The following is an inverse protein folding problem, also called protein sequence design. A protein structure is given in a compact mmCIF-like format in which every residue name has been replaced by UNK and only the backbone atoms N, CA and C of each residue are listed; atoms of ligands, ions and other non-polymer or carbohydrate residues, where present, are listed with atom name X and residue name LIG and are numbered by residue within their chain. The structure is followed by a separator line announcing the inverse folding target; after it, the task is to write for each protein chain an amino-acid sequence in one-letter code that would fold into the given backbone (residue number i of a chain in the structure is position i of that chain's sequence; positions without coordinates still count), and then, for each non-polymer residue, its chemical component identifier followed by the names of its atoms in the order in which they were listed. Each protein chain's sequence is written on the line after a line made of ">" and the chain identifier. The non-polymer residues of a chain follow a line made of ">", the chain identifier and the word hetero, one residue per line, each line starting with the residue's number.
data_IF_572165561813
#
_entry.id   IF_572165561813
#
_cell.length_a   1.000
_cell.length_b   1.000
_cell.length_c   1.000
_cell.angle_alpha   90.00
_cell.angle_beta   90.00
_cell.angle_gamma   90.00
#
_symmetry.space_group_name_H-M   'P 1'
#
loop_
_entity.id
_entity.type
_entity.pdbx_description
1 polymer ?
#
# COMPACT_ATOMS: atom_id res chain seq x y z
N UNK A 1 -22.56 0.44 1.31
CA UNK A 1 -22.60 1.74 1.60
C UNK A 1 -21.13 2.55 1.72
N UNK A 2 -20.61 3.72 1.08
CA UNK A 2 -19.17 3.79 1.19
C UNK A 2 -19.27 5.40 1.04
N UNK A 3 -17.95 5.75 1.82
CA UNK A 3 -17.88 7.50 1.78
C UNK A 3 -16.91 7.62 0.95
N UNK A 4 -17.12 8.91 -0.01
CA UNK A 4 -15.92 9.19 -0.71
C UNK A 4 -15.78 10.99 -0.40
N UNK A 5 -15.03 11.62 0.08
CA UNK A 5 -14.47 13.19 0.32
C UNK A 5 -13.73 13.59 -0.91
N UNK A 6 -14.57 15.05 -0.54
CA UNK A 6 -13.75 16.02 -2.00
C UNK A 6 -13.21 16.97 -1.38
N UNK A 7 -11.74 16.43 -1.46
CA UNK A 7 -10.95 17.75 -0.43
C UNK A 7 -10.58 18.83 -1.57
N UNK A 8 -9.96 19.59 -1.06
CA UNK A 8 -9.52 20.72 -1.54
C UNK A 8 -10.12 21.79 -2.38
N UNK A 9 -11.72 21.80 -1.12
CA UNK A 9 -12.97 22.68 -2.18
C UNK A 9 -12.78 24.61 -2.28
N UNK A 10 -11.07 24.61 -0.93
CA UNK A 10 -10.99 26.19 -1.10
C UNK A 10 -10.39 26.17 -2.38
N UNK A 11 -9.73 25.53 -3.53
CA UNK A 11 -8.85 25.73 -4.72
C UNK A 11 -10.19 26.56 -5.96
N UNK A 12 -9.44 27.55 -6.56
CA UNK A 12 -10.14 27.95 -7.76
C UNK A 12 -10.21 27.05 -8.71
N UNK A 13 -11.60 26.79 -9.26
CA UNK A 13 -12.34 25.82 -10.10
C UNK A 13 -12.46 24.83 -9.88
N UNK A 14 -12.26 24.06 -8.26
CA UNK A 14 -13.14 22.93 -7.57
C UNK A 14 -14.35 22.71 -7.70
N UNK A 15 -14.58 21.87 -8.42
CA UNK A 15 -16.13 21.15 -9.15
C UNK A 15 -16.30 20.14 -8.26
N UNK A 16 -17.57 20.18 -7.77
CA UNK A 16 -17.72 18.63 -6.93
C UNK A 16 -18.66 17.92 -7.98
N UNK A 17 -19.96 18.64 -8.59
CA UNK A 17 -20.31 18.13 -9.82
C UNK A 17 -19.60 16.94 -10.39
N UNK A 18 -18.47 17.16 -11.31
CA UNK A 18 -18.16 17.29 -12.15
C UNK A 18 -16.95 15.94 -12.02
N UNK A 19 -16.65 15.54 -10.43
CA UNK A 19 -15.92 14.34 -9.72
C UNK A 19 -17.12 13.30 -9.52
N UNK A 20 -18.16 13.74 -9.25
CA UNK A 20 -19.23 13.50 -8.76
C UNK A 20 -19.96 12.05 -10.46
N UNK A 21 -19.68 13.05 -11.56
CA UNK A 21 -19.56 12.48 -12.32
C UNK A 21 -18.69 11.71 -12.73
N UNK A 22 -17.51 11.97 -12.52
CA UNK A 22 -16.55 10.96 -12.83
C UNK A 22 -16.32 10.00 -12.08
N UNK A 23 -16.91 9.63 -10.47
CA UNK A 23 -16.95 8.89 -9.91
C UNK A 23 -18.41 8.00 -10.54
N UNK A 24 -19.11 8.45 -11.18
CA UNK A 24 -20.43 7.51 -11.97
C UNK A 24 -19.97 6.35 -13.24
N UNK A 25 -18.84 7.00 -13.57
CA UNK A 25 -18.09 6.39 -14.38
C UNK A 25 -17.37 4.99 -14.16
N UNK A 26 -16.64 5.15 -12.90
CA UNK A 26 -16.28 4.05 -12.14
C UNK A 26 -17.17 2.75 -11.71
N UNK A 27 -18.56 3.71 -11.82
CA UNK A 27 -19.92 2.48 -10.78
C UNK A 27 -20.08 2.59 -9.73
N UNK A 28 -19.63 4.61 -9.15
CA UNK A 28 -19.79 4.58 -7.50
C UNK A 28 -20.77 5.90 -8.16
N UNK A 29 -22.62 5.49 -7.50
CA UNK A 29 -23.11 6.75 -7.92
C UNK A 29 -23.32 6.49 -6.46
N UNK A 30 -23.29 8.35 -6.42
CA UNK A 30 -23.62 8.97 -5.48
C UNK A 30 -25.08 8.96 -4.52
N UNK A 31 -25.14 9.26 -3.36
CA UNK A 31 -26.24 8.98 -2.85
C UNK A 31 -27.91 10.05 -3.68
N UNK A 32 -27.18 11.84 -3.86
CA UNK A 32 -27.83 12.24 -4.46
C UNK A 32 -28.58 11.62 -6.05
N UNK A 33 -27.80 11.07 -6.35
CA UNK A 33 -28.78 11.03 -8.23
C UNK A 33 -28.87 9.39 -7.51
N UNK A 34 -29.36 8.67 -6.27
CA UNK A 34 -29.92 7.72 -6.17
C UNK A 34 -29.08 6.64 -5.79
N UNK A 35 -27.98 6.51 -5.30
CA UNK A 35 -27.01 5.52 -5.37
C UNK A 35 -26.70 5.18 -3.96
N UNK A 36 -25.54 4.57 -3.35
CA UNK A 36 -25.36 4.04 -2.44
C UNK A 36 -23.79 5.23 -1.45
N UNK A 37 -23.27 5.97 -2.62
CA UNK A 37 -22.30 6.73 -1.86
C UNK A 37 -22.39 7.75 -1.70
N UNK A 38 -22.02 8.15 -0.04
CA UNK A 38 -21.85 9.29 0.75
C UNK A 38 -20.86 10.26 -0.61
N UNK A 39 -21.18 11.05 -0.50
CA UNK A 39 -20.19 12.33 -1.03
C UNK A 39 -20.30 13.47 -0.49
N UNK A 40 -18.96 13.60 0.51
CA UNK A 40 -19.20 14.56 1.10
C UNK A 40 -17.75 16.07 0.78
N UNK A 41 -17.86 17.17 0.50
CA UNK A 41 -17.05 18.19 -0.32
C UNK A 41 -16.46 18.43 1.21
N UNK A 42 -15.00 18.88 1.37
CA UNK A 42 -14.12 19.02 2.44
C UNK A 42 -12.95 20.14 1.97
N UNK A 43 -12.70 20.90 2.87
CA UNK A 43 -11.38 21.73 2.99
C UNK A 43 -10.68 21.69 4.53
N UNK A 44 -9.63 20.72 4.26
CA UNK A 44 -8.28 20.65 4.96
C UNK A 44 -7.67 22.04 5.64
N UNK A 45 -7.94 23.03 4.63
CA UNK A 45 -7.23 23.89 4.86
C UNK A 45 -7.92 24.88 5.40
N UNK A 46 -9.11 24.92 5.53
CA UNK A 46 -10.15 26.08 5.94
C UNK A 46 -11.37 25.05 7.01
N UNK A 47 -11.21 23.41 6.97
CA UNK A 47 -11.60 22.91 8.17
C UNK A 47 -13.11 22.88 7.79
N UNK A 48 -13.42 23.46 6.41
CA UNK A 48 -15.07 23.12 5.98
C UNK A 48 -15.31 21.95 5.59
N UNK A 49 -16.63 21.59 6.35
CA UNK A 49 -17.38 20.13 5.43
C UNK A 49 -16.41 18.69 6.60
N UNK A 50 -15.45 19.22 7.38
CA UNK A 50 -14.86 17.57 8.29
C UNK A 50 -15.52 17.40 9.49
N UNK A 51 -16.87 18.35 9.97
CA UNK A 51 -17.57 17.61 10.98
C UNK A 51 -18.48 16.93 10.38
N UNK A 52 -19.25 17.53 9.08
CA UNK A 52 -20.05 16.47 8.56
C UNK A 52 -19.60 15.10 7.87
N UNK A 53 -18.25 15.02 7.22
CA UNK A 53 -17.27 14.29 7.22
C UNK A 53 -17.47 13.07 7.76
N UNK A 54 -16.75 13.61 9.57
CA UNK A 54 -16.77 12.70 10.75
C UNK A 54 -18.31 12.29 11.65
N UNK A 55 -19.16 12.93 10.89
CA UNK A 55 -20.68 12.34 11.43
C UNK A 55 -21.20 11.72 10.55
N UNK A 56 -20.71 11.60 9.24
CA UNK A 56 -20.81 10.25 8.16
C UNK A 56 -20.33 9.04 8.14
N UNK A 57 -19.19 9.25 8.91
CA UNK A 57 -18.07 7.97 9.28
C UNK A 57 -18.68 7.51 10.46
N UNK A 58 -18.78 7.90 11.30
CA UNK A 58 -19.75 7.57 12.45
C UNK A 58 -21.17 6.57 12.21
N UNK A 59 -21.76 7.54 11.41
CA UNK A 59 -22.93 6.76 11.52
C UNK A 59 -22.69 5.56 10.32
N UNK A 60 -22.00 5.43 9.37
CA UNK A 60 -21.64 4.05 8.86
C UNK A 60 -21.01 3.31 9.60
N UNK A 61 -20.34 3.53 10.37
CA UNK A 61 -19.14 2.69 11.57
C UNK A 61 -20.99 2.03 12.43
N UNK A 62 -21.68 2.68 12.79
CA UNK A 62 -22.35 2.32 13.77
C UNK A 62 -23.53 1.41 12.62
N UNK A 63 -24.13 1.54 11.77
CA UNK A 63 -24.70 1.30 10.64
C UNK A 63 -24.19 -0.45 10.15
N UNK A 64 -22.85 -0.29 10.08
CA UNK A 64 -22.17 -2.04 9.79
C UNK A 64 -21.68 -2.62 11.01
N UNK A 65 -22.31 -2.53 12.21
CA UNK A 65 -21.80 -2.61 13.42
C UNK A 65 -20.53 -3.39 13.86
N UNK A 66 -19.38 -2.74 13.60
CA UNK A 66 -18.14 -3.31 12.93
C UNK A 66 -17.56 -3.52 15.02
N UNK A 67 -17.15 -5.05 14.68
CA UNK A 67 -16.87 -6.36 15.46
C UNK A 67 -15.44 -6.23 15.55
N UNK A 68 -14.56 -6.32 16.65
CA UNK A 68 -13.32 -7.03 16.70
C UNK A 68 -13.28 -7.67 17.75
N UNK A 69 -12.40 -9.32 17.95
CA UNK A 69 -11.88 -9.82 18.88
C UNK A 69 -10.25 -9.24 19.68
N UNK A 70 -10.21 -8.76 20.44
CA UNK A 70 -9.05 -8.21 21.00
C UNK A 70 -8.15 -9.38 21.80
N UNK A 71 -8.90 -10.11 22.32
CA UNK A 71 -8.30 -11.97 22.66
C UNK A 71 -7.81 -12.15 22.13
N UNK A 72 -6.66 -12.22 20.49
CA UNK A 72 -6.69 -13.30 20.15
C UNK A 72 -5.08 -12.44 19.44
N UNK A 73 -4.23 -13.38 19.09
CA UNK A 73 -2.95 -13.11 17.78
C UNK A 73 -3.59 -11.70 17.04
N UNK A 74 -2.68 -10.75 17.03
CA UNK A 74 -2.88 -9.52 16.55
C UNK A 74 -2.83 -10.18 14.94
N UNK A 75 -3.72 -9.33 13.79
CA UNK A 75 -3.95 -9.28 12.39
C UNK A 75 -4.79 -7.98 12.04
N UNK A 76 -3.71 -7.78 10.96
CA UNK A 76 -4.21 -6.47 10.27
C UNK A 76 -3.04 -6.30 9.35
N UNK A 77 -3.18 -4.77 8.53
CA UNK A 77 -2.83 -4.31 7.16
C UNK A 77 -1.60 -4.04 7.54
N UNK A 78 -0.73 -3.07 6.43
CA UNK A 78 0.32 -2.71 6.45
C UNK A 78 0.04 -1.31 5.53
N UNK A 79 -0.24 -0.12 6.10
CA UNK A 79 -0.51 1.18 5.99
C UNK A 79 0.75 1.71 4.74
N UNK A 80 1.97 1.87 5.38
CA UNK A 80 3.07 2.23 5.38
C UNK A 80 4.22 1.38 5.27
N UNK A 81 5.34 1.36 4.49
CA UNK A 81 6.34 1.08 5.02
C UNK A 81 7.78 1.96 4.61
N UNK A 82 9.06 2.20 5.31
CA UNK A 82 10.30 3.27 4.82
C UNK A 82 11.35 2.02 5.52
N UNK A 83 12.53 2.45 4.87
CA UNK A 83 13.81 2.10 5.41
C UNK A 83 14.35 3.18 5.87
N UNK A 84 14.57 3.16 7.49
CA UNK A 84 15.03 4.19 7.95
C UNK A 84 16.80 4.04 8.37
N UNK A 85 17.43 4.83 8.07
CA UNK A 85 19.11 4.62 7.94
C UNK A 85 19.07 4.28 9.33
N UNK A 86 18.78 4.92 10.78
CA UNK A 86 18.98 4.73 11.65
C UNK A 86 18.67 3.34 12.52
N UNK A 87 17.23 3.19 12.49
CA UNK A 87 16.42 2.49 12.70
C UNK A 87 16.31 0.70 12.12
N UNK A 88 16.72 0.80 10.72
CA UNK A 88 16.28 0.03 9.61
C UNK A 88 14.75 -0.23 9.24
N UNK A 89 14.35 -0.97 8.86
CA UNK A 89 12.78 -0.94 8.26
C UNK A 89 11.92 -1.11 9.00
N UNK A 90 11.32 0.29 9.29
CA UNK A 90 10.29 0.59 9.82
C UNK A 90 8.50 0.14 8.62
N UNK A 91 7.37 0.25 9.43
CA UNK A 91 6.68 -0.36 8.82
C UNK A 91 5.60 0.44 10.39
N UNK A 92 4.31 0.94 9.38
CA UNK A 92 3.14 1.50 9.95
C UNK A 92 2.30 0.51 9.56
N UNK A 93 1.34 -0.27 10.80
CA UNK A 93 0.82 -0.78 10.71
C UNK A 93 -0.59 -0.57 11.72
N UNK A 94 -2.00 -0.61 10.94
CA UNK A 94 -3.64 -0.87 11.18
C UNK A 94 -3.55 -2.27 11.89
N UNK A 95 -3.65 -2.77 13.06
CA UNK A 95 -4.27 -3.50 14.02
C UNK A 95 -6.07 -3.64 13.65
N UNK A 96 -5.99 -4.53 13.18
CA UNK A 96 -7.56 -5.43 12.61
C UNK A 96 -8.40 -5.45 13.80
N UNK A 97 -7.62 -6.56 14.23
CA UNK A 97 -7.88 -7.89 15.28
C UNK A 97 -7.49 -8.73 15.80
N UNK A 98 -7.44 -8.65 17.36
CA UNK A 98 -6.38 -9.26 18.01
C UNK A 98 -5.49 -8.04 18.72
N UNK A 99 -4.90 -8.30 19.87
CA UNK A 99 -3.60 -7.80 20.00
C UNK A 99 -2.03 -7.21 20.02
N UNK A 100 -1.67 -6.68 19.46
CA UNK A 100 -0.08 -6.83 18.90
C UNK A 100 0.55 -6.32 20.53
N UNK A 101 1.86 -6.98 20.69
CA UNK A 101 2.33 -7.00 21.78
C UNK A 101 3.96 -7.15 20.78
N UNK A 102 4.71 -5.78 22.69
CA UNK A 102 6.30 -5.53 22.06
C UNK A 102 6.91 -6.88 22.21
N UNK A 103 7.44 -7.55 21.19
CA UNK A 103 8.05 -8.72 21.42
C UNK A 103 7.46 -9.73 20.71
N UNK A 104 6.27 -9.47 19.81
CA UNK A 104 5.75 -10.39 18.62
C UNK A 104 6.47 -10.90 17.74
N UNK A 105 6.07 -11.88 16.74
CA UNK A 105 6.51 -12.40 15.98
C UNK A 105 5.85 -12.05 14.70
N UNK A 106 6.11 -10.76 13.82
CA UNK A 106 4.90 -10.75 13.09
C UNK A 106 5.32 -11.17 11.52
N UNK A 107 4.85 -11.88 10.89
CA UNK A 107 4.62 -12.32 9.49
C UNK A 107 4.02 -10.65 8.83
N UNK A 108 4.89 -9.92 7.54
CA UNK A 108 3.71 -9.00 6.77
C UNK A 108 4.23 -9.31 5.09
N UNK A 109 3.62 -9.69 4.62
CA UNK A 109 3.36 -10.13 3.27
C UNK A 109 5.10 -10.99 3.17
N UNK A 110 6.11 -10.67 2.29
CA UNK A 110 7.17 -12.00 2.46
C UNK A 110 8.16 -11.16 3.26
N UNK A 111 8.00 -10.42 4.29
CA UNK A 111 8.80 -10.10 5.78
C UNK A 111 8.51 -10.58 6.76
N UNK A 112 9.45 -11.08 7.55
CA UNK A 112 9.30 -11.63 8.95
C UNK A 112 10.08 -10.77 10.29
N UNK A 113 9.67 -10.85 11.62
CA UNK A 113 10.48 -9.66 12.31
C UNK A 113 9.71 -9.86 13.43
N UNK A 114 10.71 -9.56 14.66
CA UNK A 114 10.05 -9.22 15.93
C UNK A 114 9.52 -8.27 15.93
N UNK A 115 8.73 -8.11 16.67
CA UNK A 115 8.58 -6.34 16.96
C UNK A 115 9.34 -5.98 17.97
N UNK A 116 10.42 -5.11 18.19
CA UNK A 116 11.49 -4.02 19.04
C UNK A 116 10.58 -3.32 19.81
N UNK A 117 10.16 -2.13 19.08
CA UNK A 117 9.20 -1.00 19.44
C UNK A 117 8.53 -0.42 18.91
N UNK A 118 7.33 -0.40 19.41
CA UNK A 118 5.77 0.11 18.76
C UNK A 118 5.58 1.50 19.45
N UNK A 119 5.42 2.32 18.27
CA UNK A 119 5.48 3.86 18.86
C UNK A 119 3.83 4.42 18.19
N UNK A 120 3.26 5.07 18.98
CA UNK A 120 1.55 5.71 18.83
C UNK A 120 2.11 6.99 17.45
N UNK A 121 0.91 7.39 16.84
CA UNK A 121 0.65 8.45 16.12
C UNK A 121 1.40 9.72 16.71
N UNK A 122 1.51 9.86 17.89
CA UNK A 122 2.17 10.99 18.57
C UNK A 122 3.59 10.65 19.00
N UNK A 123 4.06 9.63 18.51
CA UNK A 123 5.38 9.36 18.67
C UNK A 123 5.72 8.85 20.26
N UNK A 124 4.68 8.41 21.31
CA UNK A 124 5.11 7.62 22.72
C UNK A 124 5.41 6.10 22.42
N UNK A 125 6.08 5.68 23.23
CA UNK A 125 5.90 4.35 22.84
C UNK A 125 5.34 3.40 23.48
N UNK A 126 4.50 2.34 23.21
CA UNK A 126 3.74 1.72 23.57
C UNK A 126 4.05 0.11 23.70
N UNK A 127 3.19 -0.62 24.67
CA UNK A 127 3.54 -1.80 24.49
C UNK A 127 2.56 -2.81 24.25
N UNK A 128 1.72 -2.43 23.95
CA UNK A 128 0.43 -3.08 23.22
C UNK A 128 -0.70 -2.46 22.68
N UNK A 129 -0.70 -2.69 20.91
CA UNK A 129 -2.03 -1.96 20.75
C UNK A 129 -3.41 -2.93 20.08
N UNK A 130 -4.47 -2.26 20.76
CA UNK A 130 -5.53 -3.36 19.92
C UNK A 130 -6.47 -3.02 18.75
N UNK A 131 -7.56 -3.68 18.68
CA UNK A 131 -8.28 -3.46 17.52
C UNK A 131 -8.23 -1.96 17.20
N UNK A 132 -8.02 -1.60 15.73
CA UNK A 132 -8.13 -0.03 14.99
C UNK A 132 -7.31 0.69 15.41
N UNK A 133 -6.02 0.21 16.33
CA UNK A 133 -4.82 1.12 16.37
C UNK A 133 -4.01 1.31 15.07
N UNK A 134 -3.70 2.30 15.00
CA UNK A 134 -2.38 2.13 14.21
C UNK A 134 -1.13 2.53 14.70
N UNK A 135 -0.08 2.00 14.45
CA UNK A 135 1.13 1.97 15.06
C UNK A 135 2.36 1.51 14.51
N UNK A 136 3.63 2.53 14.16
CA UNK A 136 4.46 2.64 13.78
C UNK A 136 5.73 1.29 14.31
N UNK A 137 5.87 0.56 13.93
CA UNK A 137 6.55 -0.77 14.14
C UNK A 137 8.66 -0.68 13.59
N UNK A 138 9.28 -0.88 14.62
CA UNK A 138 10.55 -1.57 14.37
C UNK A 138 10.89 -2.98 14.40
N UNK A 139 11.57 -3.64 13.67
CA UNK A 139 12.49 -4.73 13.94
C UNK A 139 12.04 -6.06 12.88
N UNK A 140 10.98 -5.49 11.58
CA UNK A 140 11.00 -6.42 10.67
C UNK A 140 12.66 -6.50 9.63
N UNK A 141 12.76 -8.12 9.25
CA UNK A 141 13.51 -7.98 8.70
C UNK A 141 14.15 -7.17 7.01
N UNK A 142 12.83 -7.03 6.53
CA UNK A 142 12.66 -6.22 4.99
C UNK A 142 11.48 -5.39 4.96
N UNK A 143 11.71 -4.44 4.10
CA UNK A 143 10.41 -3.43 4.27
C UNK A 143 9.12 -4.26 3.21
N UNK A 144 7.96 -4.34 4.25
CA UNK A 144 7.16 -5.20 3.60
C UNK A 144 6.39 -4.34 2.53
N UNK A 145 5.41 -4.84 1.61
CA UNK A 145 4.25 -3.77 0.62
C UNK A 145 3.61 -2.72 1.56
N UNK A 146 3.11 -1.78 0.91
CA UNK A 146 1.79 -1.10 1.63
C UNK A 146 0.79 -2.02 1.07
N UNK A 147 -0.26 -2.55 1.64
CA UNK A 147 -1.60 -3.13 1.40
C UNK A 147 -1.24 -4.36 1.74
N UNK A 148 -0.07 -4.93 2.24
CA UNK A 148 0.52 -6.51 2.90
C UNK A 148 -0.55 -6.56 4.45
N UNK A 149 -1.07 -7.89 4.13
CA UNK A 149 -1.48 -8.39 5.84
C UNK A 149 -0.89 -8.54 6.31
N UNK A 150 -0.49 -8.68 7.92
CA UNK A 150 0.33 -9.31 8.96
C UNK A 150 -0.59 -10.00 9.18
N UNK A 151 0.38 -10.71 10.00
CA UNK A 151 -0.10 -11.98 11.51
C UNK A 151 1.03 -11.77 12.52
N UNK A 152 0.69 -11.76 13.56
CA UNK A 152 1.30 -12.31 14.90
C UNK A 152 1.45 -14.08 14.73
N UNK A 153 2.44 -14.17 15.16
CA UNK A 153 2.30 -16.26 15.29
C UNK A 153 2.95 -16.37 16.51
N UNK A 154 3.03 -17.33 16.80
CA UNK A 154 3.75 -17.97 18.45
C UNK A 154 5.09 -18.47 17.86
N UNK A 155 5.02 -19.12 16.83
CA UNK A 155 6.39 -19.99 16.75
C UNK A 155 7.50 -18.86 15.79
N UNK A 156 8.21 -18.65 15.85
CA UNK A 156 8.98 -17.61 14.99
C UNK A 156 9.83 -18.34 13.59
N UNK A 157 10.04 -19.87 14.04
CA UNK A 157 10.77 -20.64 13.15
C UNK A 157 9.99 -21.27 11.84
N UNK A 158 8.46 -21.35 12.43
CA UNK A 158 7.21 -21.46 11.51
C UNK A 158 7.38 -20.48 10.90
N UNK A 159 7.13 -19.26 11.15
CA UNK A 159 7.22 -18.26 10.39
C UNK A 159 8.07 -17.77 9.03
N UNK A 160 9.44 -18.27 9.55
CA UNK A 160 10.40 -18.31 8.63
C UNK A 160 10.93 -18.69 7.42
N UNK A 161 10.28 -20.63 7.73
CA UNK A 161 9.76 -21.29 6.83
C UNK A 161 8.71 -20.75 5.96
N UNK A 162 7.44 -20.58 6.76
CA UNK A 162 6.52 -20.03 5.42
C UNK A 162 6.89 -18.77 4.57
N UNK A 163 7.95 -17.49 5.46
CA UNK A 163 7.85 -16.56 4.45
C UNK A 163 9.18 -17.02 3.49
N UNK A 164 10.21 -17.86 3.40
CA UNK A 164 10.86 -18.43 2.65
C UNK A 164 10.32 -19.19 1.50
N UNK A 165 9.12 -20.47 1.94
CA UNK A 165 8.08 -20.23 0.55
C UNK A 165 7.37 -19.77 -0.06
N UNK A 166 7.12 -18.35 0.38
CA UNK A 166 6.30 -17.28 -0.30
C UNK A 166 7.22 -16.64 -1.24
N UNK A 167 8.81 -16.21 -0.36
CA UNK A 167 9.91 -15.74 -1.29
C UNK A 167 10.14 -16.68 -2.62
N UNK A 168 10.31 -18.05 -2.58
CA UNK A 168 10.19 -18.94 -3.65
C UNK A 168 9.09 -18.91 -4.56
N UNK A 169 8.21 -19.21 -3.84
CA UNK A 169 6.72 -19.00 -4.93
C UNK A 169 6.79 -17.55 -5.88
N UNK A 170 7.10 -16.76 -4.94
CA UNK A 170 6.95 -15.24 -5.86
C UNK A 170 7.85 -14.89 -6.72
N UNK A 171 9.09 -16.06 -6.47
CA UNK A 171 10.49 -15.67 -7.40
C UNK A 171 9.84 -16.59 -8.91
N UNK A 172 8.70 -17.82 -8.23
CA UNK A 172 8.77 -18.66 -9.60
C UNK A 172 7.52 -18.02 -10.06
N UNK A 173 6.58 -17.15 -9.76
CA UNK A 173 5.82 -16.96 -10.51
C UNK A 173 6.23 -15.37 -11.58
N UNK A 174 7.35 -14.69 -10.63
CA UNK A 174 7.98 -13.75 -11.62
C UNK A 174 8.83 -14.23 -13.49
N UNK A 175 9.34 -15.71 -12.40
CA UNK A 175 9.86 -16.60 -13.86
C UNK A 175 9.02 -17.12 -14.83
N UNK A 176 7.68 -17.53 -14.36
CA UNK A 176 6.87 -17.72 -14.84
C UNK A 176 6.11 -16.74 -15.76
N UNK A 177 5.97 -15.73 -15.64
CA UNK A 177 5.63 -14.59 -15.96
C UNK A 177 6.73 -13.96 -17.69
N UNK A 178 8.05 -14.21 -17.24
CA UNK A 178 9.01 -14.09 -17.99
C UNK A 178 9.23 -15.04 -19.09
N UNK A 179 8.87 -16.80 -18.96
CA UNK A 179 8.96 -17.20 -19.68
C UNK A 179 8.02 -17.42 -20.54
N UNK A 180 6.89 -16.67 -20.49
CA UNK A 180 5.61 -16.43 -21.44
C UNK A 180 5.79 -15.55 -22.64
N UNK A 181 7.00 -15.66 -22.76
CA UNK A 181 7.52 -15.12 -24.34
C UNK A 181 7.75 -16.54 -25.42
N UNK A 182 6.73 -16.55 -25.85
CA UNK A 182 6.42 -17.45 -26.99
C UNK A 182 6.67 -17.33 -27.91
N UNK A 183 7.27 -18.45 -28.61
CA UNK A 183 7.52 -18.05 -30.19
C UNK A 183 6.61 -17.23 -31.18
N UNK A 184 5.43 -17.27 -30.54
CA UNK A 184 4.51 -16.64 -31.90
C UNK A 184 4.92 -14.87 -31.26
N UNK A 185 5.05 -14.62 -29.87
CA UNK A 185 5.28 -13.25 -29.42
C UNK A 185 6.49 -12.57 -30.02
N UNK A 186 7.54 -14.13 -30.39
CA UNK A 186 8.94 -13.15 -31.20
C UNK A 186 8.51 -13.15 -32.24
N UNK A 187 7.79 -13.83 -33.24
CA UNK A 187 7.10 -13.30 -34.33
C UNK A 187 6.88 -12.11 -34.78
N UNK A 188 5.44 -11.87 -33.56
CA UNK A 188 4.63 -10.57 -33.77
C UNK A 188 6.04 -9.40 -33.23
N UNK A 189 6.75 -9.72 -32.28
CA UNK A 189 7.76 -8.21 -32.26
C UNK A 189 8.65 -8.53 -33.28
N UNK A 190 9.19 -8.77 -34.24
CA UNK A 190 9.77 -9.11 -35.04
C UNK A 190 9.24 -7.90 -35.63
N UNK A 191 8.09 -8.48 -36.52
CA UNK A 191 7.25 -7.99 -37.43
C UNK A 191 6.61 -6.48 -37.06
N UNK A 192 6.63 -5.94 -35.46
CA UNK A 192 6.14 -4.91 -34.82
C UNK A 192 7.59 -3.67 -35.21
N UNK A 193 8.70 -4.44 -35.77
CA UNK A 193 9.93 -3.54 -35.51
C UNK A 193 10.47 -3.41 -34.38
N UNK A 194 12.11 -2.83 -34.26
CA UNK A 194 12.60 -2.70 -33.09
C UNK A 194 12.23 -1.56 -32.02
N UNK A 195 11.65 -1.81 -31.56
CA UNK A 195 10.36 -1.04 -29.98
C UNK A 195 11.74 -0.54 -29.18
N UNK A 196 12.35 0.34 -29.12
CA UNK A 196 13.65 0.41 -28.37
C UNK A 196 12.66 0.41 -26.43
N UNK A 197 13.47 -0.34 -25.85
CA UNK A 197 13.18 0.00 -24.46
C UNK A 197 14.00 1.10 -23.85
N UNK A 198 13.57 1.51 -23.15
CA UNK A 198 14.02 2.26 -21.64
C UNK A 198 14.02 1.63 -19.91
N UNK A 199 15.23 1.24 -19.81
CA UNK A 199 15.18 0.59 -18.86
C UNK A 199 15.35 1.62 -17.86
N UNK A 200 14.34 1.76 -16.35
CA UNK A 200 14.65 2.93 -15.52
C UNK A 200 14.54 2.00 -14.21
N UNK A 201 15.66 2.34 -13.43
CA UNK A 201 15.48 2.22 -11.72
C UNK A 201 14.54 3.12 -11.09
N UNK A 202 13.57 2.95 -10.02
CA UNK A 202 12.91 3.95 -9.24
C UNK A 202 13.64 3.90 -7.70
N UNK A 203 13.73 4.63 -7.04
CA UNK A 203 14.11 4.54 -5.91
C UNK A 203 13.49 6.15 -5.00
N UNK A 204 12.31 5.78 -3.76
CA UNK A 204 11.98 6.43 -3.05
C UNK A 204 11.77 6.41 -1.85
N UNK A 205 11.50 6.91 -1.27
CA UNK A 205 11.34 7.14 0.53
C UNK A 205 10.52 6.38 0.76
N UNK A 206 9.50 6.06 1.09
CA UNK A 206 8.46 4.87 0.92
C UNK A 206 8.08 4.36 -0.15
N UNK A 207 7.27 2.87 0.39
CA UNK A 207 7.10 1.88 -0.75
C UNK A 207 6.32 2.41 -1.78
N UNK A 208 4.79 2.75 -1.59
CA UNK A 208 3.90 3.45 -1.91
C UNK A 208 4.28 4.27 -2.98
N UNK A 209 5.24 5.64 -2.86
CA UNK A 209 5.87 6.01 -3.63
C UNK A 209 6.79 5.84 -4.67
N UNK A 210 7.14 4.70 -4.78
CA UNK A 210 7.71 3.42 -5.66
C UNK A 210 6.92 2.96 -6.50
N UNK A 211 5.76 2.59 -6.46
CA UNK A 211 4.54 2.17 -6.84
C UNK A 211 3.58 2.81 -7.61
N UNK A 212 3.54 4.52 -6.73
CA UNK A 212 3.04 5.30 -7.56
C UNK A 212 3.25 5.70 -8.79
N UNK A 213 4.93 5.93 -8.81
CA UNK A 213 5.93 6.43 -9.95
C UNK A 213 6.28 5.11 -11.14
N UNK A 214 6.56 4.16 -10.86
CA UNK A 214 6.59 2.88 -11.79
C UNK A 214 5.20 3.02 -12.74
N UNK A 215 3.97 2.88 -12.20
CA UNK A 215 2.66 2.93 -12.46
C UNK A 215 2.74 4.13 -13.49
N UNK A 216 3.40 5.25 -13.39
CA UNK A 216 3.47 6.61 -14.39
C UNK A 216 4.10 6.62 -14.81
N UNK A 217 5.22 6.19 -14.58
CA UNK A 217 6.22 6.01 -16.00
C UNK A 217 5.75 4.76 -16.80
N UNK A 218 5.52 3.86 -16.62
CA UNK A 218 5.00 2.70 -17.56
C UNK A 218 3.96 3.03 -18.26
N UNK A 219 2.99 3.76 -18.34
CA UNK A 219 1.85 4.90 -18.96
C UNK A 219 2.48 5.59 -19.47
N UNK A 220 3.84 6.36 -19.66
CA UNK A 220 4.26 7.05 -20.68
C UNK A 220 4.82 6.28 -21.98
N UNK A 221 4.70 4.08 -21.90
CA UNK A 221 5.42 4.21 -22.96
C UNK A 221 4.34 4.50 -23.88
N UNK A 222 5.12 4.51 -25.49
CA UNK A 222 4.42 4.43 -26.68
C UNK A 222 4.54 3.38 -27.47
N UNK A 223 4.68 3.63 -29.08
CA UNK A 223 4.71 2.60 -30.27
C UNK A 223 6.14 2.71 -30.34
N UNK A 224 6.74 3.41 -30.31
CA UNK A 224 8.44 3.81 -30.46
C UNK A 224 9.15 3.50 -29.49
N UNK A 225 9.14 3.94 -27.91
CA UNK A 225 9.87 3.90 -27.23
C UNK A 225 8.99 2.93 -25.75
N UNK A 226 9.32 1.65 -25.71
CA UNK A 226 8.72 1.20 -24.25
C UNK A 226 9.34 1.51 -22.40
N UNK A 227 8.39 2.07 -21.81
CA UNK A 227 9.37 2.33 -20.41
C UNK A 227 9.46 1.21 -19.81
N UNK A 228 10.42 0.59 -19.43
CA UNK A 228 10.51 -0.50 -18.23
C UNK A 228 10.95 -0.19 -17.34
N UNK A 229 10.40 -0.69 -15.91
CA UNK A 229 11.04 -0.44 -14.66
C UNK A 229 11.49 -1.72 -14.26
N UNK A 230 12.78 -1.53 -14.24
CA UNK A 230 13.52 -3.01 -13.90
C UNK A 230 14.09 -3.21 -12.40
N UNK A 231 13.83 -2.65 -11.53
CA UNK A 231 14.14 -2.48 -10.34
C UNK A 231 13.67 -0.79 -9.81
N UNK A 232 12.49 -1.47 -8.33
CA UNK A 232 11.76 -0.59 -7.50
C UNK A 232 12.31 -0.69 -6.18
N UNK A 233 12.94 -0.18 -5.31
CA UNK A 233 13.05 -0.13 -3.87
C UNK A 233 12.98 1.02 -3.44
N UNK A 234 12.94 0.91 -1.84
CA UNK A 234 13.14 1.69 -1.02
C UNK A 234 14.62 2.65 -0.71
N UNK A 235 14.56 3.35 -0.12
CA UNK A 235 16.01 4.21 0.55
C UNK A 235 16.54 4.64 -0.56
N UNK A 236 17.86 4.96 -0.44
CA UNK A 236 18.42 6.15 -1.21
C UNK A 236 19.33 5.17 -2.54
N UNK A 237 19.58 5.20 -3.38
CA UNK A 237 20.08 4.63 -4.77
C UNK A 237 21.67 4.53 -4.37
N UNK A 238 21.93 2.96 -4.52
CA UNK A 238 23.33 2.18 -4.22
C UNK A 238 24.28 1.97 -5.31
N UNK A 239 25.28 1.76 -5.19
CA UNK A 239 26.20 1.50 -5.98
C UNK A 239 25.39 0.11 -6.86
N UNK A 240 24.92 -1.19 -6.45
CA UNK A 240 24.35 -2.07 -7.12
C UNK A 240 23.23 -1.75 -8.32
N UNK A 241 22.76 -0.36 -7.75
CA UNK A 241 21.69 0.11 -8.39
C UNK A 241 22.11 0.27 -9.97
N UNK A 242 23.30 0.98 -9.64
CA UNK A 242 23.93 2.26 -10.97
C UNK A 242 24.86 0.89 -11.53
N UNK A 243 25.25 -0.18 -11.18
CA UNK A 243 25.46 -1.46 -12.17
C UNK A 243 24.43 -2.36 -12.46
N UNK A 244 23.25 -2.03 -12.62
CA UNK A 244 22.14 -2.75 -12.62
C UNK A 244 21.39 -1.97 -14.08
N UNK A 245 21.45 -0.47 -14.15
CA UNK A 245 21.03 0.47 -14.91
C UNK A 245 22.20 0.27 -16.08
#
# INVERSE_FOLDING_TARGET
>A
MCIRDSNKMDKEGANVDRIKQELTEHGLVVEEWGGDVMCVPVSAKTGDGIKELLEDVLLIAEMKELKANPDRLAKGAVIEARLDKGRGPVATLLVQNGTLHTGDVIIAGTSVGKVRVMTDHKGDKIDSAGPSVPVEITGLAEVPSAGDTFNAVEDEKLARELVEQRKHEAKQEQFKSYQKVTLDNLFSQIEQGEVKELPIIVKADVQGSVEAVKQSLEKLSNEEVRVKVIHGGVGAVSESDIMLA
#
